data_IF_031754580970
#
_entry.id   IF_031754580970
#
_cell.length_a   1.000
_cell.length_b   1.000
_cell.length_c   1.000
_cell.angle_alpha   90.00
_cell.angle_beta   90.00
_cell.angle_gamma   90.00
#
_symmetry.space_group_name_H-M   'P 1'
#
loop_
_entity.id
_entity.type
_entity.pdbx_description
1 polymer ?
#
# COMPACT_ATOMS: atom_id res chain seq x y z
N UNK A 1 -45.05 2.17 38.13
CA UNK A 1 -44.30 3.40 37.26
C UNK A 1 -43.19 2.34 36.47
N UNK A 2 -43.51 2.64 35.28
CA UNK A 2 -42.15 1.95 34.41
C UNK A 2 -41.13 2.94 34.64
N UNK A 3 -39.55 2.50 34.38
CA UNK A 3 -38.79 2.88 33.75
C UNK A 3 -37.85 1.89 33.25
N UNK A 4 -38.22 0.82 32.52
CA UNK A 4 -37.02 -0.05 31.44
C UNK A 4 -36.37 0.87 31.08
N UNK A 5 -35.02 1.33 31.41
CA UNK A 5 -33.62 2.08 30.58
C UNK A 5 -33.23 0.72 29.32
N UNK A 6 -33.85 0.73 28.15
CA UNK A 6 -34.00 0.66 27.17
C UNK A 6 -32.60 0.59 26.21
N UNK A 7 -31.38 0.59 26.95
CA UNK A 7 -30.17 1.28 25.99
C UNK A 7 -30.09 0.73 24.59
N UNK A 8 -30.47 2.29 23.77
CA UNK A 8 -30.43 2.02 22.20
C UNK A 8 -29.40 1.18 21.72
N UNK A 9 -29.40 -0.20 21.14
CA UNK A 9 -28.17 -0.26 20.45
C UNK A 9 -28.08 0.92 18.83
N UNK A 10 -26.54 1.68 19.09
CA UNK A 10 -26.72 2.64 18.39
C UNK A 10 -26.06 2.16 16.59
N UNK A 11 -27.50 1.83 15.85
CA UNK A 11 -26.85 1.04 14.85
C UNK A 11 -26.56 2.38 13.88
N UNK A 12 -25.61 2.73 13.38
CA UNK A 12 -25.02 3.36 12.28
C UNK A 12 -25.17 3.24 10.66
N UNK A 13 -26.54 3.55 10.98
CA UNK A 13 -27.54 3.35 9.75
C UNK A 13 -26.70 4.50 8.84
N UNK A 14 -26.03 4.23 7.77
CA UNK A 14 -25.41 5.35 6.68
C UNK A 14 -24.17 5.36 6.89
N UNK A 15 -23.41 4.35 6.56
CA UNK A 15 -21.74 3.93 6.84
C UNK A 15 -21.84 3.02 5.72
N UNK A 16 -22.35 2.11 6.00
CA UNK A 16 -22.06 0.50 5.68
C UNK A 16 -22.47 0.58 4.03
N UNK A 17 -23.71 1.32 3.22
CA UNK A 17 -24.07 1.20 2.16
C UNK A 17 -23.19 1.19 1.18
N UNK A 18 -22.08 2.19 1.01
CA UNK A 18 -21.50 2.24 -0.14
C UNK A 18 -20.38 1.46 0.05
N UNK A 19 -19.90 0.97 1.49
CA UNK A 19 -18.94 0.48 1.88
C UNK A 19 -18.67 -1.47 1.08
N UNK A 20 -20.47 -1.68 1.41
CA UNK A 20 -21.15 -2.89 0.99
C UNK A 20 -20.60 -2.65 -0.08
N UNK A 21 -21.50 -2.13 -1.03
CA UNK A 21 -21.44 -1.79 -2.34
C UNK A 21 -19.66 -1.93 -3.46
N UNK A 22 -18.77 -1.47 -2.28
CA UNK A 22 -17.76 -1.64 -2.68
C UNK A 22 -16.86 -2.89 -2.63
N UNK A 23 -17.53 -3.74 -1.61
CA UNK A 23 -16.75 -5.02 -1.04
C UNK A 23 -17.56 -5.78 -2.04
N UNK A 24 -18.71 -6.06 -2.44
CA UNK A 24 -19.76 -6.72 -3.48
C UNK A 24 -19.30 -6.22 -5.23
N UNK A 25 -18.66 -5.03 -5.03
CA UNK A 25 -17.82 -4.89 -6.69
C UNK A 25 -16.64 -5.62 -6.52
N UNK A 26 -16.34 -5.92 -5.36
CA UNK A 26 -14.91 -6.10 -5.38
C UNK A 26 -14.76 -7.38 -5.45
N UNK A 27 -15.67 -8.39 -5.48
CA UNK A 27 -16.18 -10.23 -4.96
C UNK A 27 -16.84 -10.30 -6.13
N UNK A 28 -17.53 -9.20 -7.19
CA UNK A 28 -17.93 -10.09 -8.29
C UNK A 28 -16.79 -9.88 -9.25
N UNK A 29 -15.57 -9.53 -9.02
CA UNK A 29 -14.41 -9.35 -9.62
C UNK A 29 -14.61 -8.71 -10.98
N UNK A 30 -13.41 -8.25 -11.57
CA UNK A 30 -13.56 -7.42 -13.09
C UNK A 30 -14.25 -5.53 -12.52
N UNK A 31 -14.08 -5.29 -11.48
CA UNK A 31 -14.47 -4.23 -10.97
C UNK A 31 -13.20 -3.28 -11.50
N UNK A 32 -13.73 -2.15 -12.89
CA UNK A 32 -13.19 -1.02 -12.93
C UNK A 32 -13.03 0.11 -12.27
N UNK A 33 -11.73 0.81 -13.00
CA UNK A 33 -11.30 2.01 -12.28
C UNK A 33 -12.48 3.10 -11.74
N UNK A 34 -13.13 3.14 -13.07
CA UNK A 34 -14.39 3.86 -13.20
C UNK A 34 -15.55 3.83 -12.53
N UNK A 35 -15.91 2.34 -12.23
CA UNK A 35 -17.09 1.96 -11.02
C UNK A 35 -16.20 2.22 -9.65
N UNK A 36 -14.92 2.18 -9.52
CA UNK A 36 -14.26 2.48 -7.98
C UNK A 36 -14.97 3.71 -7.69
N UNK A 37 -14.38 4.87 -8.63
CA UNK A 37 -14.49 6.10 -8.69
C UNK A 37 -15.97 6.63 -7.97
N UNK A 38 -16.85 5.56 -9.20
CA UNK A 38 -17.88 6.15 -8.82
C UNK A 38 -18.73 5.38 -7.22
N UNK A 39 -18.05 4.72 -6.82
CA UNK A 39 -18.59 4.30 -5.36
C UNK A 39 -17.75 4.75 -4.12
N UNK A 40 -16.51 5.25 -4.71
CA UNK A 40 -16.21 6.04 -3.67
C UNK A 40 -16.12 7.14 -3.38
N UNK A 41 -16.57 7.91 -4.53
CA UNK A 41 -16.90 9.54 -4.44
C UNK A 41 -15.65 10.65 -3.61
N UNK A 42 -14.38 9.83 -3.50
CA UNK A 42 -13.19 10.68 -3.22
C UNK A 42 -14.04 10.41 -0.97
N UNK A 43 -14.32 9.25 -0.77
CA UNK A 43 -14.46 9.47 0.85
C UNK A 43 -13.39 8.56 1.28
N UNK A 44 -12.51 8.57 2.65
CA UNK A 44 -11.91 7.43 2.95
C UNK A 44 -12.06 5.81 2.78
N UNK A 45 -10.91 5.66 2.05
CA UNK A 45 -10.89 4.50 1.89
C UNK A 45 -10.76 3.42 3.17
N UNK A 46 -11.69 2.29 3.39
CA UNK A 46 -11.37 1.65 4.60
C UNK A 46 -9.77 0.46 4.05
N UNK A 47 -9.48 0.33 5.27
CA UNK A 47 -8.58 -0.73 5.51
C UNK A 47 -8.25 -1.78 4.73
N UNK A 48 -8.92 -2.14 4.97
CA UNK A 48 -9.17 -3.89 4.65
C UNK A 48 -9.23 -3.94 3.09
N UNK A 49 -10.10 -2.91 2.36
CA UNK A 49 -10.11 -2.46 0.68
C UNK A 49 -9.25 -1.55 0.21
N UNK A 50 -8.52 -0.96 0.73
CA UNK A 50 -7.35 0.12 0.06
C UNK A 50 -6.79 -0.93 -0.35
N UNK A 51 -6.25 -1.89 -0.53
CA UNK A 51 -5.13 -2.88 -0.94
C UNK A 51 -6.07 -3.16 -2.46
N UNK A 52 -6.92 -4.33 -2.26
CA UNK A 52 -8.10 -4.04 -3.28
C UNK A 52 -8.12 -3.40 -4.50
N UNK A 53 -8.69 -2.01 -3.87
CA UNK A 53 -8.90 -0.90 -4.53
C UNK A 53 -7.93 -0.49 -5.69
N UNK A 54 -6.24 -0.24 -4.61
CA UNK A 54 -5.03 0.06 -5.40
C UNK A 54 -4.88 -0.71 -6.33
N UNK A 55 -4.81 -1.81 -6.33
CA UNK A 55 -4.71 -2.94 -7.25
C UNK A 55 -5.25 -3.03 -8.35
N UNK A 56 -6.95 -2.49 -8.41
CA UNK A 56 -7.36 -2.02 -9.47
C UNK A 56 -6.81 -1.00 -9.93
N UNK A 57 -6.75 -0.15 -9.07
CA UNK A 57 -6.75 1.56 -9.51
C UNK A 57 -4.94 1.62 -10.50
N UNK A 58 -4.21 0.53 -10.00
CA UNK A 58 -3.06 0.74 -10.65
C UNK A 58 -3.10 -0.84 -11.96
N UNK A 59 -3.85 -0.96 -12.10
CA UNK A 59 -3.94 -2.04 -13.12
C UNK A 59 -2.90 -3.23 -12.99
N UNK A 60 -3.09 -3.66 -11.49
CA UNK A 60 -2.18 -4.65 -11.46
C UNK A 60 -2.63 -5.75 -10.52
N UNK A 61 -4.19 -5.99 -10.52
CA UNK A 61 -4.88 -6.98 -10.13
C UNK A 61 -4.96 -8.49 -11.15
N UNK A 62 -4.60 -9.21 -10.44
CA UNK A 62 -4.38 -10.21 -11.44
C UNK A 62 -2.67 -10.64 -11.66
N UNK A 63 -2.22 -9.66 -11.71
CA UNK A 63 -0.35 -9.95 -12.13
C UNK A 63 -0.15 -10.57 -11.01
N UNK A 64 0.69 -11.42 -11.33
CA UNK A 64 1.07 -12.71 -10.28
C UNK A 64 2.36 -12.12 -9.45
N UNK A 65 2.88 -12.57 -9.15
CA UNK A 65 4.12 -12.49 -7.62
C UNK A 65 5.26 -12.30 -8.94
N UNK A 66 5.68 -11.11 -9.72
CA UNK A 66 6.81 -11.14 -9.81
C UNK A 66 8.19 -11.36 -9.41
N UNK A 67 8.10 -11.17 -8.43
CA UNK A 67 9.54 -11.69 -6.82
C UNK A 67 9.35 -13.25 -6.76
N UNK A 68 7.98 -13.30 -6.77
CA UNK A 68 8.28 -15.07 -6.94
C UNK A 68 9.12 -15.82 -7.94
N UNK A 69 9.33 -15.22 -8.79
CA UNK A 69 10.43 -15.72 -10.12
C UNK A 69 11.70 -15.20 -9.65
N UNK A 70 11.91 -14.28 -8.74
CA UNK A 70 13.12 -13.35 -8.53
C UNK A 70 14.26 -15.07 -7.50
N UNK A 71 15.38 -14.35 -7.97
CA UNK A 71 16.41 -15.18 -6.70
C UNK A 71 16.48 -14.62 -5.62
N UNK A 72 16.21 -13.60 -4.88
CA UNK A 72 16.16 -13.16 -3.89
C UNK A 72 17.31 -12.92 -3.59
N UNK A 73 18.71 -12.08 -4.21
CA UNK A 73 20.00 -12.28 -4.26
C UNK A 73 19.65 -10.30 -4.58
N UNK A 74 20.32 -9.70 -3.44
CA UNK A 74 21.12 -8.21 -2.65
C UNK A 74 21.73 -8.13 -3.25
N UNK A 75 22.55 -8.09 -4.48
CA UNK A 75 23.59 -8.40 -4.83
C UNK A 75 24.23 -6.74 -5.66
N UNK A 76 23.40 -5.47 -5.73
CA UNK A 76 23.49 -4.48 -6.25
C UNK A 76 25.01 -3.84 -5.44
N UNK A 77 26.00 -2.65 -6.56
CA UNK A 77 26.69 -2.26 -6.36
C UNK A 77 26.28 -0.92 -5.18
N UNK A 78 24.79 0.07 -4.91
CA UNK A 78 24.50 0.33 -4.51
C UNK A 78 23.53 0.19 -3.14
N UNK A 79 24.03 -1.67 -3.28
CA UNK A 79 23.25 -2.48 -2.11
C UNK A 79 24.03 -1.53 -0.39
N UNK A 80 24.37 -1.31 -0.34
CA UNK A 80 24.59 -0.53 1.18
C UNK A 80 24.27 0.81 1.34
N UNK A 81 23.87 1.46 -0.09
CA UNK A 81 23.03 2.42 0.78
C UNK A 81 21.92 2.36 0.50
N UNK A 82 20.86 1.22 -0.34
CA UNK A 82 19.34 0.45 -0.34
C UNK A 82 19.30 0.19 1.12
N UNK A 83 20.45 -0.29 2.08
CA UNK A 83 20.03 -1.25 3.13
C UNK A 83 19.95 -0.22 4.21
N UNK A 84 20.95 0.95 3.94
CA UNK A 84 20.81 2.27 5.05
C UNK A 84 19.55 3.00 5.02
N UNK A 85 19.43 3.23 3.95
CA UNK A 85 18.12 4.36 3.57
C UNK A 85 16.80 3.39 3.64
N UNK A 86 16.89 2.15 3.80
CA UNK A 86 15.80 1.58 4.40
C UNK A 86 15.84 1.10 5.92
N UNK A 87 17.31 1.20 6.25
CA UNK A 87 16.67 1.17 8.10
C UNK A 87 16.51 2.50 8.36
N UNK A 88 16.66 3.62 7.92
CA UNK A 88 16.94 4.82 8.28
C UNK A 88 14.95 4.99 8.19
N UNK A 89 14.19 4.42 7.37
CA UNK A 89 12.70 4.99 7.10
C UNK A 89 12.32 3.31 8.02
N UNK A 90 12.59 2.46 8.19
CA UNK A 90 11.27 1.07 9.40
C UNK A 90 11.99 2.18 10.96
N UNK A 91 13.53 2.77 11.36
CA UNK A 91 13.44 3.22 12.38
C UNK A 91 12.24 4.49 12.59
N UNK A 92 12.67 5.41 11.42
CA UNK A 92 10.73 6.29 11.02
C UNK A 92 10.16 5.98 11.51
N UNK A 93 9.64 4.88 10.71
CA UNK A 93 7.68 4.24 11.02
C UNK A 93 7.36 3.50 12.36
N UNK A 94 8.73 3.60 13.37
CA UNK A 94 8.37 3.03 14.83
C UNK A 94 8.14 1.83 14.77
N UNK A 95 7.99 0.85 13.61
CA UNK A 95 7.67 -0.84 13.71
C UNK A 95 8.05 -1.57 14.78
N UNK A 96 7.33 -2.32 15.70
CA UNK A 96 7.87 -3.42 16.10
C UNK A 96 8.59 -4.07 16.16
N UNK A 97 10.17 -4.34 16.32
CA UNK A 97 11.09 -5.29 16.67
C UNK A 97 11.09 -6.61 15.62
N UNK A 98 10.34 -6.74 16.20
CA UNK A 98 9.39 -8.21 15.69
C UNK A 98 9.34 -8.53 14.23
N UNK A 99 8.77 -7.36 13.94
CA UNK A 99 8.36 -7.60 12.48
C UNK A 99 9.16 -6.69 11.34
N UNK A 100 10.53 -5.81 12.00
CA UNK A 100 11.23 -4.52 11.75
C UNK A 100 12.11 -5.23 10.58
N UNK A 101 12.57 -6.34 10.70
CA UNK A 101 13.51 -7.39 10.10
C UNK A 101 12.88 -8.20 8.93
N UNK A 102 11.61 -8.62 9.07
CA UNK A 102 10.76 -8.87 8.30
C UNK A 102 10.36 -7.86 6.98
N UNK A 103 9.99 -6.32 7.05
CA UNK A 103 9.54 -5.08 6.89
C UNK A 103 10.83 -4.91 5.79
N UNK A 104 11.87 -4.56 6.73
CA UNK A 104 13.34 -4.34 5.90
C UNK A 104 13.98 -4.95 4.77
N UNK A 105 13.89 -6.94 4.60
CA UNK A 105 13.69 -7.80 3.77
C UNK A 105 12.92 -7.53 2.88
N UNK A 106 11.80 -7.29 2.84
CA UNK A 106 10.49 -6.71 1.97
C UNK A 106 11.15 -6.12 1.32
N UNK A 107 10.89 -4.59 1.73
CA UNK A 107 11.61 -3.20 1.30
C UNK A 107 12.44 -3.21 0.36
N UNK A 108 13.51 -3.90 0.86
CA UNK A 108 14.89 -4.02 0.26
C UNK A 108 15.14 -5.02 -1.08
N UNK A 109 14.29 -6.12 -0.51
CA UNK A 109 14.04 -7.24 -1.77
C UNK A 109 13.11 -6.12 -3.21
N UNK A 110 12.35 -5.55 -2.69
CA UNK A 110 11.56 -4.99 -3.71
C UNK A 110 12.26 -4.23 -4.61
N UNK A 111 13.05 -2.64 -3.69
CA UNK A 111 14.07 -1.57 -4.46
C UNK A 111 15.05 -2.33 -5.31
N UNK A 112 15.96 -3.49 -4.39
CA UNK A 112 16.19 -4.27 -5.35
C UNK A 112 15.74 -4.91 -6.89
N UNK A 113 14.79 -5.61 -6.46
CA UNK A 113 14.10 -6.13 -7.93
C UNK A 113 13.89 -5.07 -8.96
N UNK A 114 13.68 -4.16 -8.56
CA UNK A 114 13.32 -2.95 -9.52
C UNK A 114 14.22 -2.43 -10.06
N UNK A 115 15.67 -2.34 -9.68
CA UNK A 115 16.86 -1.27 -9.68
C UNK A 115 17.10 -2.34 -10.91
N UNK A 116 17.18 -4.14 -10.70
CA UNK A 116 17.55 -5.20 -11.56
C UNK A 116 16.33 -5.23 -12.69
N UNK A 117 15.33 -4.99 -12.35
CA UNK A 117 14.51 -4.94 -13.70
C UNK A 117 14.51 -3.78 -14.87
N UNK A 118 14.66 -2.44 -14.24
CA UNK A 118 14.58 -1.30 -14.80
C UNK A 118 15.94 -0.93 -15.08
N UNK A 119 16.53 -0.65 -15.76
CA UNK A 119 17.63 0.16 -16.46
C UNK A 119 17.81 1.75 -15.32
N UNK A 120 18.93 2.07 -15.05
CA UNK A 120 19.21 2.69 -13.33
C UNK A 120 18.85 3.94 -13.60
N UNK A 121 18.05 4.23 -14.69
CA UNK A 121 17.70 5.81 -14.86
C UNK A 121 16.48 6.59 -14.31
N UNK A 122 15.70 5.48 -13.41
CA UNK A 122 14.76 5.58 -12.66
C UNK A 122 14.61 5.98 -11.39
N UNK A 123 16.11 5.10 -10.72
CA UNK A 123 16.32 5.68 -9.34
C UNK A 123 16.99 6.96 -9.36
N UNK A 124 17.76 7.48 -10.42
CA UNK A 124 17.85 8.54 -10.71
C UNK A 124 17.27 9.66 -10.86
N UNK A 125 16.04 9.19 -10.97
CA UNK A 125 14.77 10.39 -11.26
C UNK A 125 14.19 10.44 -10.01
N UNK A 126 13.93 9.24 -9.11
CA UNK A 126 13.54 9.27 -7.63
C UNK A 126 14.08 10.32 -6.67
N UNK A 127 15.81 10.13 -7.06
CA UNK A 127 17.15 9.90 -5.90
C UNK A 127 16.66 12.12 -6.97
N UNK A 128 17.03 12.00 -7.47
CA UNK A 128 16.41 13.78 -8.08
C UNK A 128 15.43 14.25 -7.78
N UNK A 129 14.18 13.90 -7.53
CA UNK A 129 13.09 14.15 -7.03
C UNK A 129 12.85 14.32 -6.01
N UNK A 130 13.17 13.40 -4.90
CA UNK A 130 13.58 13.18 -3.25
C UNK A 130 14.46 14.88 -2.87
N UNK A 131 15.53 15.18 -3.69
CA UNK A 131 16.53 16.20 -3.29
C UNK A 131 15.89 17.53 -3.90
N UNK A 132 14.81 17.30 -5.06
CA UNK A 132 14.28 18.95 -5.44
C UNK A 132 13.28 19.41 -4.02
N UNK A 133 12.84 18.46 -3.28
CA UNK A 133 11.78 18.39 -2.09
C UNK A 133 12.20 19.11 -1.04
N UNK A 134 13.83 18.38 -0.91
CA UNK A 134 14.64 19.20 0.12
C UNK A 134 15.20 20.46 0.10
N UNK A 135 14.92 21.03 -1.28
CA UNK A 135 15.64 22.88 -1.39
C UNK A 135 14.83 23.58 -1.22
N UNK A 136 13.29 23.22 -1.13
CA UNK A 136 12.07 24.44 -0.95
C UNK A 136 11.96 24.54 0.67
N UNK A 137 12.84 24.17 1.46
CA UNK A 137 11.95 24.41 3.18
C UNK A 137 13.76 25.45 3.36
#
# INVERSE_FOLDING_TARGET
MAEGDELLPLSTSGGDSWEKDLEEALEAGGCDLETLRNIIQGRPLPAELRAQVWKIALNVAGKGDSLASWDGILDLPEQNTIHKDCLEFIEQLSVPEEKAADLLLDVESVITFYCKSQHPTALIQFAQKKNRYTFYR
#
